data_IF_417412540796
#
_entry.id   IF_417412540796
#
_cell.length_a   1.000
_cell.length_b   1.000
_cell.length_c   1.000
_cell.angle_alpha   90.00
_cell.angle_beta   90.00
_cell.angle_gamma   90.00
#
_symmetry.space_group_name_H-M   'P 1'
#
loop_
_entity.id
_entity.type
_entity.pdbx_description
1 polymer ?
#
# COMPACT_ATOMS: atom_id res chain seq x y z
N UNK A 1 34.75 1.73 8.70
CA UNK A 1 33.10 1.99 8.35
C UNK A 1 32.80 3.24 8.88
N UNK A 2 32.33 4.55 8.24
CA UNK A 2 31.74 5.51 8.87
C UNK A 2 30.36 5.24 9.51
N UNK A 3 29.91 6.20 10.36
CA UNK A 3 28.76 6.50 11.01
C UNK A 3 27.60 5.57 9.89
N UNK A 4 27.61 6.60 8.49
CA UNK A 4 26.73 6.85 7.58
C UNK A 4 26.65 5.59 7.03
N UNK A 5 27.88 5.41 6.51
CA UNK A 5 27.90 3.74 5.85
C UNK A 5 27.04 2.58 6.67
N UNK A 6 27.59 2.49 8.32
CA UNK A 6 26.64 1.56 8.91
C UNK A 6 25.16 0.97 8.43
N UNK A 7 24.50 3.12 9.07
CA UNK A 7 23.30 2.66 8.87
C UNK A 7 22.11 2.56 7.66
N UNK A 8 22.95 3.15 5.99
CA UNK A 8 22.43 2.67 4.97
C UNK A 8 22.36 1.72 4.77
N UNK A 9 23.69 0.90 5.06
CA UNK A 9 23.67 -1.00 5.55
C UNK A 9 22.78 -1.46 6.03
N UNK A 10 22.14 -0.96 6.78
CA UNK A 10 21.17 -1.52 8.30
C UNK A 10 19.85 -1.18 7.32
N UNK A 11 19.65 -0.32 7.14
CA UNK A 11 18.58 0.34 6.11
C UNK A 11 18.27 -1.07 4.55
N UNK A 12 19.57 -0.58 3.85
CA UNK A 12 19.23 -1.37 2.84
C UNK A 12 18.55 -3.06 2.99
N UNK A 13 20.11 -3.41 3.98
CA UNK A 13 19.76 -4.70 4.44
C UNK A 13 18.12 -5.30 5.42
N UNK A 14 17.54 -4.24 6.15
CA UNK A 14 16.38 -4.32 6.55
C UNK A 14 15.27 -4.52 5.29
N UNK A 15 15.57 -3.60 4.66
CA UNK A 15 14.71 -3.57 3.06
C UNK A 15 14.29 -4.86 2.53
N UNK A 16 15.55 -5.08 2.48
CA UNK A 16 15.80 -6.61 1.59
C UNK A 16 14.95 -7.67 2.21
N UNK A 17 15.70 -7.33 3.32
CA UNK A 17 14.82 -8.88 4.43
C UNK A 17 13.08 -8.56 4.41
N UNK A 18 12.85 -7.64 4.73
CA UNK A 18 11.27 -7.82 4.58
C UNK A 18 10.66 -8.02 3.01
N UNK A 19 10.82 -7.45 1.91
CA UNK A 19 11.09 -7.21 0.88
C UNK A 19 10.70 -9.33 0.66
N UNK A 20 12.30 -10.16 0.98
CA UNK A 20 12.41 -11.69 0.61
C UNK A 20 11.32 -12.29 1.67
N UNK A 21 10.26 -11.69 2.54
CA UNK A 21 9.82 -12.25 3.50
C UNK A 21 8.38 -12.04 2.31
N UNK A 22 8.11 -11.36 2.30
CA UNK A 22 6.84 -10.95 1.23
C UNK A 22 6.74 -11.62 0.48
N UNK A 23 7.83 -11.80 -0.62
CA UNK A 23 8.12 -12.51 -1.57
C UNK A 23 7.68 -13.91 -1.28
N UNK A 24 8.11 -14.56 -0.18
CA UNK A 24 8.39 -16.17 0.00
C UNK A 24 6.80 -16.33 0.47
N UNK A 25 6.11 -15.56 1.19
CA UNK A 25 4.80 -15.81 1.53
C UNK A 25 3.40 -15.77 0.30
N UNK A 26 3.75 -14.38 -0.45
CA UNK A 26 2.71 -14.18 -1.39
C UNK A 26 3.02 -14.84 -2.40
N UNK A 27 4.32 -14.99 -3.24
CA UNK A 27 5.14 -15.22 -4.70
C UNK A 27 3.60 -16.68 -5.10
N UNK A 28 3.10 -17.74 -4.49
CA UNK A 28 2.24 -18.10 -5.28
C UNK A 28 1.17 -17.76 -5.35
N UNK A 29 0.73 -16.61 -4.88
CA UNK A 29 -0.79 -16.26 -4.86
C UNK A 29 -0.85 -14.89 -5.53
N UNK A 30 0.44 -14.43 -6.89
CA UNK A 30 0.66 -13.55 -7.26
C UNK A 30 -0.24 -13.38 -8.55
N UNK A 31 -0.54 -13.91 -9.17
CA UNK A 31 -0.90 -14.43 -10.50
C UNK A 31 -2.65 -14.58 -10.18
N UNK A 32 -2.93 -15.29 -9.31
CA UNK A 32 -4.55 -15.44 -8.60
C UNK A 32 -5.18 -14.05 -8.22
N UNK A 33 -4.24 -13.92 -7.08
CA UNK A 33 -4.79 -12.08 -6.94
C UNK A 33 -4.57 -10.92 -7.66
N UNK A 34 -3.87 -11.37 -9.21
CA UNK A 34 -3.35 -10.03 -9.96
C UNK A 34 -2.74 -8.98 -9.00
N UNK A 35 -1.82 -9.93 -8.23
CA UNK A 35 -1.17 -9.02 -7.02
C UNK A 35 0.10 -8.75 -7.50
N UNK A 36 0.95 -7.80 -7.59
CA UNK A 36 2.70 -7.43 -7.67
C UNK A 36 3.49 -6.89 -6.53
N UNK A 37 4.16 -7.58 -5.92
CA UNK A 37 5.03 -6.98 -4.92
C UNK A 37 6.07 -6.52 -5.44
N UNK A 38 6.62 -5.12 -4.88
CA UNK A 38 7.07 -4.05 -5.19
C UNK A 38 8.58 -4.34 -4.00
N UNK A 39 9.31 -4.18 -4.89
CA UNK A 39 11.15 -3.32 -4.12
C UNK A 39 11.00 -2.23 -3.05
N UNK A 40 9.86 -1.15 -3.36
CA UNK A 40 9.76 -0.60 -2.19
C UNK A 40 8.78 -0.85 -1.44
N UNK A 41 8.37 -2.02 -1.16
CA UNK A 41 7.71 -3.01 0.36
C UNK A 41 6.04 -2.75 -0.23
N UNK A 42 6.18 -2.14 -1.50
CA UNK A 42 4.20 -2.26 -1.89
C UNK A 42 3.75 -3.18 -2.29
N UNK A 43 2.24 -3.70 -2.05
CA UNK A 43 1.70 -4.56 -2.55
C UNK A 43 0.62 -4.08 -3.16
N UNK A 44 0.69 -4.43 -4.23
CA UNK A 44 -0.32 -3.60 -5.63
C UNK A 44 -1.35 -4.73 -5.81
N UNK A 45 -2.68 -4.44 -5.62
CA UNK A 45 -3.71 -4.96 -6.15
C UNK A 45 -4.01 -4.40 -7.08
N UNK A 46 -4.34 -4.72 -8.41
CA UNK A 46 -4.10 -4.45 -10.23
C UNK A 46 -5.44 -4.97 -10.86
N UNK A 47 -6.17 -5.56 -10.13
CA UNK A 47 -7.79 -6.13 -11.18
C UNK A 47 -9.20 -4.71 -10.27
N UNK A 48 -9.39 -3.91 -11.38
CA UNK A 48 -9.99 -2.69 -10.60
C UNK A 48 -11.65 -3.64 -10.34
N UNK A 49 -12.03 -4.46 -10.84
CA UNK A 49 -12.86 -5.23 -11.15
C UNK A 49 -12.94 -6.35 -10.42
N UNK A 50 -11.92 -6.68 -9.32
CA UNK A 50 -12.44 -7.40 -8.61
C UNK A 50 -12.23 -6.56 -7.40
N UNK A 51 -11.51 -5.38 -7.38
CA UNK A 51 -11.28 -4.59 -5.58
C UNK A 51 -12.89 -4.34 -5.69
N UNK A 52 -13.63 -3.23 -6.26
CA UNK A 52 -14.62 -2.37 -6.34
C UNK A 52 -15.46 -2.58 -7.39
N UNK A 53 -17.07 -2.23 -7.26
CA UNK A 53 -17.74 -1.79 -8.93
C UNK A 53 -17.29 -0.13 -9.16
N UNK A 54 -17.38 -0.41 -10.91
CA UNK A 54 -17.04 0.96 -10.99
C UNK A 54 -17.96 2.53 -10.44
N UNK A 55 -16.96 3.07 -9.69
CA UNK A 55 -17.89 4.40 -8.89
C UNK A 55 -17.91 4.12 -7.73
N UNK A 56 -17.09 2.95 -7.63
CA UNK A 56 -17.98 2.60 -5.75
C UNK A 56 -16.75 2.27 -4.92
N UNK A 57 -16.85 2.29 -3.80
CA UNK A 57 -15.85 2.02 -2.65
C UNK A 57 -16.17 0.51 -1.67
N UNK A 58 -17.01 0.42 -2.10
CA UNK A 58 -17.93 -0.84 -1.47
C UNK A 58 -17.12 -2.19 -1.98
N UNK A 59 -16.32 -3.16 -0.79
CA UNK A 59 -15.66 -4.23 -1.36
C UNK A 59 -16.42 -4.89 -1.99
N UNK A 60 -15.54 -5.80 -3.38
CA UNK A 60 -16.81 -6.78 -3.98
C UNK A 60 -16.30 -7.83 -2.57
N UNK A 61 -17.42 -8.67 -3.00
CA UNK A 61 -17.10 -10.39 -2.22
C UNK A 61 -15.92 -10.84 -2.53
N UNK A 62 -15.07 -10.94 -3.94
CA UNK A 62 -14.03 -11.46 -4.11
C UNK A 62 -12.93 -10.81 -3.47
N UNK A 63 -12.66 -9.46 -3.45
CA UNK A 63 -11.95 -8.83 -3.14
C UNK A 63 -11.97 -9.14 -1.34
N UNK A 64 -13.39 -9.26 -0.84
CA UNK A 64 -13.08 -10.00 0.90
C UNK A 64 -12.56 -10.95 0.77
N UNK A 65 -13.05 -11.91 -0.17
CA UNK A 65 -12.10 -13.49 -0.12
C UNK A 65 -10.88 -13.17 -0.12
N UNK A 66 -10.16 -12.12 -1.10
CA UNK A 66 -8.28 -11.93 -0.90
C UNK A 66 -7.77 -11.42 0.52
N UNK A 67 -8.42 -10.29 1.30
CA UNK A 67 -8.50 -9.59 2.35
C UNK A 67 -8.48 -10.71 3.29
N UNK A 68 -9.05 -11.33 3.48
CA UNK A 68 -9.79 -12.99 4.33
C UNK A 68 -7.99 -13.41 4.67
N UNK A 69 -7.51 -14.09 3.09
CA UNK A 69 -6.16 -14.83 3.31
C UNK A 69 -5.19 -13.82 3.38
N UNK A 70 -5.24 -12.67 2.74
CA UNK A 70 -3.87 -11.91 2.71
C UNK A 70 -3.52 -10.82 3.96
N UNK A 71 -4.37 -10.24 4.23
CA UNK A 71 -4.34 -10.01 5.63
C UNK A 71 -3.75 -10.08 6.70
N UNK A 72 -4.50 -11.48 7.27
CA UNK A 72 -3.57 -12.36 8.33
C UNK A 72 -2.19 -12.82 8.42
N UNK A 73 -1.64 -12.75 7.34
CA UNK A 73 -0.37 -13.52 7.27
C UNK A 73 0.34 -12.79 6.65
N UNK A 74 -0.32 -11.64 5.89
CA UNK A 74 0.46 -9.85 5.99
C UNK A 74 0.72 -9.63 7.19
N UNK A 75 -0.03 -9.39 8.21
CA UNK A 75 -0.02 -8.83 9.70
C UNK A 75 1.13 -9.73 10.62
N UNK A 76 0.81 -11.41 10.38
CA UNK A 76 2.12 -12.07 10.84
C UNK A 76 3.91 -12.05 10.72
N UNK A 77 3.60 -11.61 9.66
CA UNK A 77 4.83 -10.86 9.00
C UNK A 77 5.33 -9.75 9.78
N UNK A 78 4.57 -8.93 9.64
CA UNK A 78 4.79 -6.90 10.28
C UNK A 78 4.82 -7.03 11.36
N UNK A 79 4.05 -7.95 12.44
CA UNK A 79 4.03 -8.13 14.14
C UNK A 79 5.15 -9.12 14.55
N UNK A 80 5.94 -9.44 13.62
CA UNK A 80 7.32 -10.41 14.13
C UNK A 80 8.14 -9.37 14.83
N UNK A 81 8.56 -9.99 16.24
CA UNK A 81 9.75 -9.41 16.99
C UNK A 81 10.56 -8.32 16.52
N UNK A 82 10.64 -9.22 15.33
CA UNK A 82 12.22 -8.97 14.83
C UNK A 82 12.17 -8.05 13.77
N UNK A 83 10.66 -7.89 13.15
CA UNK A 83 10.48 -6.66 11.83
C UNK A 83 10.33 -5.72 12.51
N UNK A 84 8.92 -5.83 13.51
CA UNK A 84 8.36 -4.84 13.87
C UNK A 84 8.43 -3.10 14.41
N UNK A 85 9.72 -3.25 14.50
CA UNK A 85 11.05 -2.28 15.12
C UNK A 85 11.22 -1.27 14.58
N UNK A 86 11.36 -2.45 13.16
CA UNK A 86 12.04 -1.14 11.83
C UNK A 86 10.91 -0.56 10.79
N UNK A 87 9.07 -1.00 11.35
CA UNK A 87 8.27 -0.40 10.58
C UNK A 87 7.86 0.95 11.30
N UNK A 88 7.58 2.15 10.44
CA UNK A 88 7.32 3.40 10.46
C UNK A 88 5.82 3.21 10.28
N UNK A 89 5.54 3.29 9.33
CA UNK A 89 4.02 3.59 9.01
C UNK A 89 3.47 2.19 7.84
N UNK A 90 2.41 2.02 7.56
CA UNK A 90 1.32 1.10 7.16
C UNK A 90 0.71 1.83 5.89
N UNK A 91 0.47 2.56 5.10
CA UNK A 91 0.14 2.91 4.02
C UNK A 91 -0.89 2.49 3.31
N UNK A 92 -2.39 2.42 3.58
CA UNK A 92 -3.14 1.79 2.48
C UNK A 92 -3.31 3.25 1.57
N UNK A 93 -3.01 2.76 0.03
CA UNK A 93 -3.37 3.49 -0.70
C UNK A 93 -4.60 3.69 -2.02
N UNK A 94 -5.46 4.30 -1.95
CA UNK A 94 -5.99 4.20 -3.04
C UNK A 94 -5.71 5.16 -4.43
N UNK A 95 -5.88 4.67 -5.49
CA UNK A 95 -5.22 5.28 -6.75
C UNK A 95 -6.77 4.78 -7.75
N UNK A 96 -6.99 6.19 -8.45
CA UNK A 96 -8.15 6.41 -9.63
C UNK A 96 -7.52 6.38 -11.18
N UNK A 97 -8.04 6.03 -12.12
CA UNK A 97 -8.01 6.69 -13.16
C UNK A 97 -8.29 7.99 -13.23
N UNK A 98 -8.43 8.44 -14.70
CA UNK A 98 -8.85 10.38 -14.71
C UNK A 98 -10.48 10.42 -14.82
N UNK A 99 -11.44 9.53 -15.32
CA UNK A 99 -12.06 9.38 -15.11
C UNK A 99 -13.42 10.72 -14.35
N UNK A 100 -13.89 11.47 -14.64
CA UNK A 100 -14.85 12.52 -14.05
C UNK A 100 -15.74 11.36 -13.24
N UNK A 101 -15.87 12.27 -11.67
CA UNK A 101 -16.95 11.89 -10.70
C UNK A 101 -17.93 12.98 -10.34
N UNK A 102 -18.30 13.06 -10.95
CA UNK A 102 -19.25 14.92 -11.31
C UNK A 102 -20.06 14.93 -9.48
N UNK A 103 -20.96 13.19 -9.28
CA UNK A 103 -21.75 13.01 -8.37
C UNK A 103 -21.25 13.02 -6.63
N UNK A 104 -19.64 13.01 -7.03
CA UNK A 104 -19.11 13.89 -5.93
C UNK A 104 -18.24 14.99 -5.64
N UNK A 105 -17.73 15.44 -6.17
CA UNK A 105 -17.01 16.62 -6.58
C UNK A 105 -17.51 17.40 -8.48
N UNK A 106 -17.19 18.61 -8.61
CA UNK A 106 -17.48 19.33 -9.62
C UNK A 106 -15.89 19.65 -10.15
N UNK A 107 -15.20 19.57 -9.30
CA UNK A 107 -13.30 19.50 -9.57
C UNK A 107 -13.37 17.59 -10.10
N UNK A 108 -12.67 17.26 -11.10
CA UNK A 108 -12.41 16.08 -11.28
C UNK A 108 -11.52 15.34 -10.75
N UNK A 109 -10.39 16.36 -10.10
CA UNK A 109 -9.57 15.86 -9.29
C UNK A 109 -9.27 15.54 -7.95
N UNK A 110 -10.46 16.81 -7.14
CA UNK A 110 -11.21 16.24 -5.83
C UNK A 110 -12.05 15.09 -5.87
N UNK A 111 -12.79 14.98 -6.72
CA UNK A 111 -13.53 13.79 -6.89
C UNK A 111 -13.12 12.10 -6.92
N UNK A 112 -11.86 12.47 -7.57
CA UNK A 112 -11.36 10.68 -7.32
C UNK A 112 -10.15 11.01 -6.29
N UNK A 113 -9.89 12.18 -5.31
CA UNK A 113 -9.05 11.91 -4.01
C UNK A 113 -10.02 11.51 -3.09
N UNK A 114 -11.47 12.40 -3.16
CA UNK A 114 -12.74 11.72 -2.37
C UNK A 114 -12.77 9.95 -2.39
N UNK A 115 -12.94 9.51 -4.12
CA UNK A 115 -13.16 8.23 -4.16
C UNK A 115 -12.01 7.14 -3.65
N UNK A 116 -10.88 7.53 -3.86
CA UNK A 116 -9.69 6.92 -3.41
C UNK A 116 -9.44 6.87 -2.03
N UNK A 117 -9.72 7.93 -1.31
CA UNK A 117 -9.64 7.92 0.09
C UNK A 117 -10.87 6.79 0.50
N UNK A 118 -12.06 6.84 -0.16
CA UNK A 118 -13.00 6.08 0.33
C UNK A 118 -13.14 4.81 0.25
N UNK A 119 -11.95 4.36 -0.89
CA UNK A 119 -11.18 2.53 -0.91
C UNK A 119 -10.68 2.50 -0.44
N UNK A 120 -9.68 2.99 0.06
CA UNK A 120 -8.71 2.82 1.42
C UNK A 120 -9.01 3.07 2.16
N UNK A 121 -9.99 3.58 2.80
CA UNK A 121 -10.93 3.17 3.81
C UNK A 121 -11.81 2.11 4.26
N UNK A 122 -11.96 1.93 3.23
CA UNK A 122 -12.94 0.62 2.91
C UNK A 122 -12.02 -0.36 3.14
N UNK A 123 -10.99 -0.66 2.59
CA UNK A 123 -9.85 -1.50 3.57
C UNK A 123 -9.42 -1.95 4.79
N UNK A 124 -9.40 -0.51 5.05
CA UNK A 124 -8.96 -0.22 6.58
C UNK A 124 -9.91 -1.01 7.55
N UNK A 125 -11.69 -0.58 6.86
CA UNK A 125 -12.71 -0.90 8.00
C UNK A 125 -12.83 -2.31 7.90
N UNK A 126 -12.46 -2.78 6.95
CA UNK A 126 -12.46 -4.23 6.85
C UNK A 126 -11.56 -4.69 7.69
N UNK A 127 -10.51 -4.66 7.52
CA UNK A 127 -9.66 -5.20 8.29
C UNK A 127 -9.55 -5.18 9.98
N UNK A 128 -9.82 -3.72 10.17
CA UNK A 128 -10.36 -3.71 11.94
C UNK A 128 -11.54 -4.99 12.11
N UNK A 129 -12.97 -4.93 11.02
CA UNK A 129 -13.65 -5.95 11.59
C UNK A 129 -13.19 -7.32 11.23
N UNK A 130 -12.54 -7.54 10.85
CA UNK A 130 -11.91 -9.05 10.65
C UNK A 130 -11.75 -10.03 12.02
N UNK A 131 -12.13 -11.50 12.15
CA UNK A 131 -11.73 -11.95 13.34
C UNK A 131 -10.50 -12.41 13.78
N UNK A 132 -9.71 -11.60 13.34
CA UNK A 132 -7.85 -12.15 13.54
C UNK A 132 -7.31 -10.42 14.20
N UNK A 133 -8.47 -9.47 13.36
CA UNK A 133 -7.67 -8.28 14.45
C UNK A 133 -8.47 -8.12 15.88
N UNK A 134 -9.65 -8.75 15.42
CA UNK A 134 -10.18 -9.04 16.87
C UNK A 134 -9.09 -9.60 18.35
N UNK A 135 -8.66 -10.57 17.60
CA UNK A 135 -7.80 -11.37 18.61
C UNK A 135 -6.35 -11.18 18.74
N UNK A 136 -5.88 -9.67 18.54
CA UNK A 136 -4.79 -8.98 18.58
C UNK A 136 -5.24 -8.79 19.87
N UNK A 137 -4.35 -8.36 20.88
CA UNK A 137 -4.18 -8.08 22.29
C UNK A 137 -4.23 -6.36 22.21
N UNK A 138 -4.01 -5.71 23.19
CA UNK A 138 -4.36 -4.48 23.35
C UNK A 138 -2.79 -3.56 22.85
N UNK A 139 -2.01 -4.10 23.18
CA UNK A 139 -0.43 -3.83 22.46
C UNK A 139 -0.23 -3.61 21.03
N UNK A 140 -0.45 -4.88 20.84
CA UNK A 140 -0.59 -4.73 19.01
C UNK A 140 -1.95 -3.72 18.20
N UNK A 141 -3.20 -3.96 18.83
CA UNK A 141 -3.85 -3.38 18.53
C UNK A 141 -3.37 -1.77 18.51
N UNK A 142 -2.83 -1.12 19.47
CA UNK A 142 -2.36 -0.16 19.81
C UNK A 142 -1.37 0.33 18.59
N UNK A 143 -0.39 -0.36 18.27
CA UNK A 143 0.35 -0.27 17.36
C UNK A 143 0.10 -0.67 15.86
N UNK A 144 -0.75 -1.32 15.36
CA UNK A 144 -1.67 -1.38 14.57
C UNK A 144 -2.33 0.17 14.00
N UNK A 145 -2.67 0.71 15.40
CA UNK A 145 -3.53 2.01 15.04
C UNK A 145 -2.32 3.10 15.07
N UNK A 146 -1.10 2.97 15.18
CA UNK A 146 0.12 3.89 15.30
C UNK A 146 0.41 3.66 14.24
N UNK A 147 0.57 2.91 12.78
CA UNK A 147 1.32 2.12 11.67
C UNK A 147 0.30 2.61 10.95
N UNK A 148 -1.12 2.62 10.96
CA UNK A 148 -1.96 2.66 9.45
C UNK A 148 -2.33 4.17 9.38
N UNK A 149 -2.09 4.26 8.14
CA UNK A 149 -3.00 5.35 7.37
C UNK A 149 -3.31 5.01 6.18
N UNK A 150 -4.46 5.51 5.92
CA UNK A 150 -5.59 5.43 4.89
C UNK A 150 -5.78 6.71 3.71
N UNK A 151 -5.02 6.87 2.64
CA UNK A 151 -4.82 7.65 1.51
C UNK A 151 -5.40 7.25 0.15
N UNK A 152 -6.09 8.24 0.06
CA UNK A 152 -6.99 8.91 -1.46
C UNK A 152 -5.74 9.95 -2.46
N UNK A 153 -4.99 9.25 -3.41
CA UNK A 153 -4.55 9.74 -4.12
C UNK A 153 -4.64 9.86 -5.49
N UNK A 154 -5.93 9.99 -5.55
CA UNK A 154 -6.77 10.31 -6.68
C UNK A 154 -5.96 9.54 -8.08
N UNK A 155 -5.71 10.39 -9.39
CA UNK A 155 -4.81 9.97 -10.34
C UNK A 155 -3.71 10.69 -10.75
N UNK A 156 -3.10 10.80 -10.08
CA UNK A 156 -1.86 12.07 -9.60
C UNK A 156 -0.64 10.88 -9.94
N UNK A 157 -0.80 9.67 -9.49
CA UNK A 157 0.00 8.31 -9.46
C UNK A 157 -0.41 7.48 -10.78
N UNK A 158 -0.87 7.95 -11.26
CA UNK A 158 -1.20 6.69 -12.91
C UNK A 158 0.35 6.38 -13.30
N UNK A 159 -0.36 5.31 -13.99
CA UNK A 159 0.37 4.45 -14.57
C UNK A 159 -0.07 4.07 -16.33
N UNK A 160 1.34 4.26 -16.98
CA UNK A 160 0.66 3.73 -18.29
C UNK A 160 1.19 2.63 -18.66
N UNK A 161 0.90 1.70 -19.74
CA UNK A 161 1.18 0.46 -20.70
C UNK A 161 2.16 -0.48 -19.49
N UNK A 162 3.32 -0.21 -19.23
CA UNK A 162 4.63 -0.72 -19.04
C UNK A 162 4.20 -0.71 -17.42
N UNK A 163 3.26 0.00 -16.33
CA UNK A 163 3.28 -0.37 -15.54
C UNK A 163 4.14 1.22 -14.52
N UNK A 164 4.67 2.07 -15.40
CA UNK A 164 5.70 3.18 -14.85
C UNK A 164 4.44 4.92 -14.93
N UNK A 165 5.10 5.49 -13.86
CA UNK A 165 4.51 6.99 -13.48
C UNK A 165 4.47 7.82 -14.78
N UNK A 166 3.24 8.05 -15.25
CA UNK A 166 2.74 8.42 -16.66
C UNK A 166 3.55 10.15 -16.59
N UNK A 167 3.69 10.83 -15.33
CA UNK A 167 3.94 12.15 -14.98
C UNK A 167 5.56 11.78 -15.15
N UNK A 168 6.04 10.85 -15.30
CA UNK A 168 7.79 10.69 -15.36
C UNK A 168 8.16 10.85 -16.92
N UNK A 169 7.68 10.03 -17.66
CA UNK A 169 7.76 9.65 -18.72
C UNK A 169 6.96 10.52 -20.40
N UNK A 170 6.22 11.01 -19.78
CA UNK A 170 4.46 12.04 -20.54
C UNK A 170 3.92 10.92 -21.26
N UNK A 171 4.15 9.73 -20.76
CA UNK A 171 2.62 8.53 -21.28
C UNK A 171 1.32 8.83 -21.60
N UNK A 172 0.63 8.36 -22.34
CA UNK A 172 -1.12 8.15 -22.00
C UNK A 172 -1.34 7.04 -20.68
N UNK A 173 -2.31 7.84 -19.93
CA UNK A 173 -2.30 6.73 -18.58
C UNK A 173 -3.35 5.63 -19.24
N UNK A 174 -2.96 4.35 -18.83
CA UNK A 174 -3.68 2.62 -18.65
C UNK A 174 -5.05 3.13 -17.07
N UNK A 175 -5.92 3.04 -18.22
CA UNK A 175 -7.20 3.08 -16.92
C UNK A 175 -6.96 2.09 -16.18
N UNK A 176 -6.92 0.93 -16.56
CA UNK A 176 -6.97 -0.03 -15.52
C UNK A 176 -6.57 -0.57 -14.57
N UNK A 177 -4.55 -0.08 -15.22
CA UNK A 177 -3.14 0.08 -13.89
C UNK A 177 -3.34 1.11 -13.03
N UNK A 178 -4.08 1.86 -13.56
CA UNK A 178 -4.22 3.20 -12.65
C UNK A 178 -4.90 2.93 -11.89
N UNK A 179 -6.38 1.76 -11.75
CA UNK A 179 -7.16 1.82 -10.53
C UNK A 179 -6.71 0.16 -9.57
N UNK A 180 -6.17 1.32 -8.65
CA UNK A 180 -5.24 -0.17 -7.50
C UNK A 180 -5.82 0.39 -6.78
N UNK A 181 -5.26 -0.51 -5.73
CA UNK A 181 -5.13 -0.55 -4.10
C UNK A 181 -3.99 -0.81 -3.77
N UNK A 182 -2.86 -0.27 -2.92
CA UNK A 182 -1.61 -0.33 -2.66
C UNK A 182 -1.41 -0.57 -1.16
N UNK A 183 -0.64 -1.30 -0.47
CA UNK A 183 -0.45 -1.60 1.13
C UNK A 183 1.13 -1.48 0.94
N UNK A 184 1.63 -0.35 1.24
CA UNK A 184 2.86 0.38 1.31
C UNK A 184 3.45 0.45 2.79
N UNK A 185 4.52 -0.53 2.98
CA UNK A 185 5.58 -0.27 4.57
C UNK A 185 6.20 0.68 4.04
N UNK A 186 6.05 1.88 5.13
CA UNK A 186 7.25 2.65 5.12
C UNK A 186 8.50 2.45 6.20
N UNK A 187 9.79 2.22 6.13
CA UNK A 187 10.71 2.11 7.32
C UNK A 187 10.88 2.88 7.63
N UNK A 188 11.31 2.57 9.16
CA UNK A 188 12.31 3.72 9.97
C UNK A 188 13.62 4.13 9.14
N UNK A 189 14.43 3.43 8.21
CA UNK A 189 15.59 3.56 7.80
C UNK A 189 15.43 5.02 6.54
N UNK A 190 14.12 4.74 6.30
CA UNK A 190 13.63 5.86 4.87
C UNK A 190 13.85 7.72 5.47
N UNK A 191 13.07 8.07 6.69
CA UNK A 191 13.54 9.22 7.38
C UNK A 191 14.78 9.41 8.22
N UNK A 192 15.83 8.61 8.31
CA UNK A 192 17.07 8.17 8.21
C UNK A 192 18.18 8.96 7.46
N UNK A 193 17.67 8.29 6.08
CA UNK A 193 18.48 8.47 4.44
C UNK A 193 17.52 10.27 4.57
N UNK A 194 16.63 10.14 4.78
CA UNK A 194 15.86 11.71 4.25
C UNK A 194 16.79 13.29 4.83
N UNK A 195 17.35 12.61 6.51
CA UNK A 195 17.76 13.44 7.26
C UNK A 195 18.83 13.57 6.92
N UNK A 196 19.73 12.69 6.23
CA UNK A 196 20.90 12.58 5.58
C UNK A 196 21.37 13.18 4.51
N UNK A 197 19.88 13.41 3.67
CA UNK A 197 20.01 14.02 2.37
C UNK A 197 20.08 15.25 2.71
N UNK A 198 19.44 15.95 3.51
CA UNK A 198 19.12 17.18 3.68
C UNK A 198 20.21 17.53 4.43
N UNK A 199 21.29 17.43 4.86
CA UNK A 199 21.92 17.64 5.99
C UNK A 199 23.68 17.83 5.11
N UNK A 200 23.76 16.78 3.90
CA UNK A 200 24.45 17.26 2.87
C UNK A 200 24.22 18.07 1.78
N UNK A 201 23.17 18.74 1.77
CA UNK A 201 22.91 19.72 0.64
C UNK A 201 23.16 21.14 0.97
#
# INVERSE_FOLDING_TARGET
MSKNQSVLTEYVETKQKLHDKLVHEFEGDTLKWQMTIGKDLSMKFNNPTVLFAQGSWQLTPQFQQILDDFLPRYFDILLNDSLRKNIKEIRIEGHTDNVPMPQLDQDPYIANVMLSQLRSLSVLRYFRNMPVYQKYDDNQKRLLEYWFTSNGLSYGKSLDSNGEYTIKKNTPIDLVRSRRVELRIVTTGEEILENFVEKNK
#
